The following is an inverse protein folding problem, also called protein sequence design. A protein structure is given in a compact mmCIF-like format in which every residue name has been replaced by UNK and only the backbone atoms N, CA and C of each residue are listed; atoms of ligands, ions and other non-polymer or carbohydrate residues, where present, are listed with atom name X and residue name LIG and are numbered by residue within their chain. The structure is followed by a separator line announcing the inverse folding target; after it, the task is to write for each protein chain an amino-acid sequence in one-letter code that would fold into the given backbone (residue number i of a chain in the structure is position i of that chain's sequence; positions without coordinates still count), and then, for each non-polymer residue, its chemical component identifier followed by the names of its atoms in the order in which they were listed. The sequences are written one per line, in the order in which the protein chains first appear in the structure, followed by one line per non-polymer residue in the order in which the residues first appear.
data_IF_015520402287
#
_entry.id   IF_015520402287
#
_cell.length_a   1.000
_cell.length_b   1.000
_cell.length_c   1.000
_cell.angle_alpha   90.00
_cell.angle_beta   90.00
_cell.angle_gamma   90.00
#
_symmetry.space_group_name_H-M   'P 1'
#
loop_
_entity.id
_entity.type
_entity.pdbx_description
1 polymer ?
#
# COMPACT_ATOMS: atom_id res chain seq x y z
N UNK A 1 1.95 12.24 -11.62
CA UNK A 1 0.55 12.75 -11.08
C UNK A 1 0.55 13.97 -12.03
N UNK A 2 0.21 14.73 -12.67
CA UNK A 2 -0.46 15.89 -13.03
C UNK A 2 -1.40 16.99 -12.09
N UNK A 3 -1.75 17.94 -12.72
CA UNK A 3 -2.28 18.62 -11.60
C UNK A 3 -3.40 18.30 -12.34
N UNK A 4 -4.02 17.87 -13.07
CA UNK A 4 -5.63 17.17 -13.42
C UNK A 4 -5.93 16.19 -12.59
N UNK A 5 -5.02 15.35 -12.33
CA UNK A 5 -5.32 13.79 -11.87
C UNK A 5 -5.58 14.26 -9.71
N UNK A 6 -4.57 15.26 -9.53
CA UNK A 6 -4.88 15.57 -8.22
C UNK A 6 -6.10 16.36 -7.81
N UNK A 7 -6.41 17.16 -9.21
CA UNK A 7 -7.62 17.88 -8.82
C UNK A 7 -8.68 16.98 -8.75
N UNK A 8 -8.55 15.99 -9.73
CA UNK A 8 -9.99 14.67 -9.31
C UNK A 8 -9.30 13.48 -8.05
N UNK A 9 -8.43 13.79 -7.64
CA UNK A 9 -8.79 12.81 -6.41
C UNK A 9 -9.11 13.82 -5.30
N UNK A 10 -8.91 15.02 -5.11
CA UNK A 10 -9.01 16.06 -4.41
C UNK A 10 -10.84 16.14 -4.61
N UNK A 11 -11.32 16.47 -5.56
CA UNK A 11 -12.78 16.88 -5.88
C UNK A 11 -14.20 14.95 -5.46
N UNK A 12 -13.30 14.34 -5.64
CA UNK A 12 -13.78 12.81 -5.01
C UNK A 12 -12.90 12.21 -4.02
N UNK A 13 -13.05 13.22 -3.05
CA UNK A 13 -11.78 13.11 -1.61
C UNK A 13 -13.14 12.63 -0.56
N UNK A 14 -13.68 11.54 -0.83
CA UNK A 14 -14.14 10.71 0.68
C UNK A 14 -12.71 10.45 1.24
N UNK A 15 -12.24 9.92 2.42
CA UNK A 15 -11.11 9.58 2.86
C UNK A 15 -11.44 7.61 2.64
N UNK A 16 -10.32 7.29 2.04
CA UNK A 16 -10.93 5.42 1.56
C UNK A 16 -9.71 5.00 1.95
N UNK A 17 -10.16 3.67 2.12
CA UNK A 17 -9.23 2.70 2.72
C UNK A 17 -7.76 2.76 2.15
N UNK A 18 -7.32 3.71 0.89
CA UNK A 18 -6.44 3.89 -0.41
C UNK A 18 -6.38 4.96 0.08
N UNK A 19 -6.63 6.15 0.47
CA UNK A 19 -6.25 7.43 0.42
C UNK A 19 -5.87 7.49 1.67
N UNK A 20 -5.07 9.02 1.80
CA UNK A 20 -5.09 9.47 3.52
C UNK A 20 -4.45 10.96 2.80
N UNK A 21 -5.10 11.92 4.23
CA UNK A 21 -4.44 12.99 4.05
C UNK A 21 -3.32 13.42 5.15
N UNK A 22 -2.53 14.02 4.98
CA UNK A 22 -1.94 14.98 6.02
C UNK A 22 -2.07 16.31 6.09
N UNK A 23 -1.81 17.37 7.38
CA UNK A 23 -1.45 18.80 7.36
C UNK A 23 0.05 18.59 6.50
N UNK A 24 0.14 19.95 6.37
CA UNK A 24 1.46 19.97 6.18
C UNK A 24 2.31 19.94 7.09
N UNK A 25 3.42 19.29 6.51
CA UNK A 25 4.63 18.45 7.72
C UNK A 25 5.62 18.63 7.15
N UNK A 26 7.03 18.94 7.42
CA UNK A 26 8.32 18.44 6.72
C UNK A 26 8.26 16.96 6.98
N UNK A 27 9.07 15.70 6.25
CA UNK A 27 8.91 14.70 6.54
C UNK A 27 9.50 14.20 7.98
N UNK A 28 8.89 13.15 8.34
CA UNK A 28 8.91 12.36 9.48
C UNK A 28 8.45 10.86 9.36
N UNK A 29 9.73 10.47 9.45
CA UNK A 29 9.84 8.39 9.76
C UNK A 29 8.39 8.18 10.69
N UNK A 30 8.48 8.58 11.83
CA UNK A 30 7.76 7.47 12.86
C UNK A 30 6.53 8.19 12.77
N UNK A 31 5.45 9.52 12.20
CA UNK A 31 4.46 9.47 11.92
C UNK A 31 4.02 8.72 10.23
N UNK A 32 4.79 8.59 9.50
CA UNK A 32 4.74 8.49 8.09
C UNK A 32 4.73 6.87 7.93
N UNK A 33 5.69 6.23 8.81
CA UNK A 33 5.99 4.34 8.76
C UNK A 33 4.31 3.84 8.46
N UNK A 34 3.85 4.12 9.85
CA UNK A 34 2.57 3.31 10.00
C UNK A 34 1.64 2.75 8.67
N UNK A 35 1.20 4.20 8.27
CA UNK A 35 0.61 4.48 7.27
C UNK A 35 1.49 4.02 5.38
N UNK A 36 2.80 4.00 5.21
CA UNK A 36 3.15 3.24 4.43
C UNK A 36 2.85 2.42 4.75
N UNK A 37 3.46 1.39 5.95
CA UNK A 37 3.40 -0.05 5.89
C UNK A 37 1.76 -0.55 5.76
N UNK A 38 1.01 0.03 6.23
CA UNK A 38 -0.47 -0.39 6.51
C UNK A 38 -0.89 -0.56 4.97
N UNK A 39 -0.64 0.87 3.97
CA UNK A 39 -0.94 0.81 2.56
C UNK A 39 -0.15 -0.25 1.41
N UNK A 40 1.12 -0.40 2.34
CA UNK A 40 1.71 -1.75 1.40
C UNK A 40 0.97 -2.94 1.08
N UNK A 41 0.04 -3.09 2.30
CA UNK A 41 -0.57 -4.53 2.94
C UNK A 41 -2.07 -4.44 2.17
N UNK A 42 -2.40 -3.60 1.69
CA UNK A 42 -3.67 -3.33 0.81
C UNK A 42 -3.74 -3.44 -0.53
N UNK A 43 -4.77 -3.91 -1.04
CA UNK A 43 -4.78 -4.96 -2.11
C UNK A 43 -3.67 -4.03 -3.43
N UNK A 44 -4.48 -2.84 -3.92
CA UNK A 44 -4.06 -2.00 -5.47
C UNK A 44 -2.96 -1.28 -4.43
N UNK A 45 -2.36 -1.10 -3.08
CA UNK A 45 -1.42 -0.01 -2.73
C UNK A 45 -2.61 0.92 -2.30
N UNK A 46 -1.83 2.60 -1.84
CA UNK A 46 -2.26 3.88 -1.55
C UNK A 46 -1.70 5.05 -1.79
N UNK A 47 -2.37 6.06 -1.82
CA UNK A 47 -1.62 7.08 -1.79
C UNK A 47 -1.65 7.93 -0.58
N UNK A 48 -0.81 8.28 0.29
CA UNK A 48 -0.75 9.72 0.87
C UNK A 48 -0.38 11.38 0.43
N UNK A 49 -0.97 12.18 0.92
CA UNK A 49 -1.28 13.35 0.30
C UNK A 49 -0.95 14.29 1.63
N UNK A 50 -0.02 14.95 1.54
CA UNK A 50 0.23 15.89 2.46
C UNK A 50 0.19 17.40 2.32
N UNK A 51 -0.32 17.94 2.66
CA UNK A 51 -0.59 19.14 2.58
C UNK A 51 -2.15 19.87 2.47
N UNK A 52 -2.82 18.82 3.52
CA UNK A 52 -4.36 18.73 3.24
C UNK A 52 -4.93 18.58 4.72
N UNK A 53 -5.32 19.35 5.89
CA UNK A 53 -5.78 18.98 6.61
C UNK A 53 -7.44 17.96 6.54
N UNK A 54 -7.08 17.08 7.33
CA UNK A 54 -7.94 16.04 7.50
C UNK A 54 -9.39 16.04 7.39
N UNK A 55 -9.47 16.58 8.75
CA UNK A 55 -11.14 17.00 9.28
C UNK A 55 -11.97 17.43 8.01
N UNK A 56 -11.05 19.25 7.74
CA UNK A 56 -11.90 19.98 7.00
C UNK A 56 -11.49 19.77 5.58
N UNK A 57 -11.11 18.98 4.83
CA UNK A 57 -10.10 18.70 3.44
C UNK A 57 -9.77 20.31 3.12
N UNK A 58 -9.32 20.78 3.96
CA UNK A 58 -8.50 22.24 3.47
C UNK A 58 -7.05 22.34 3.12
N UNK A 59 -7.10 22.68 1.99
CA UNK A 59 -6.15 22.94 1.07
C UNK A 59 -5.09 23.59 1.84
N UNK A 60 -4.04 23.47 2.67
CA UNK A 60 -2.79 23.97 2.77
C UNK A 60 -1.71 24.59 2.08
N UNK A 61 -1.55 22.93 0.96
CA UNK A 61 -0.25 22.89 0.16
C UNK A 61 1.07 22.70 1.55
N UNK A 62 2.02 22.97 1.08
CA UNK A 62 3.60 22.55 1.38
C UNK A 62 4.42 23.91 1.25
N UNK A 63 4.93 24.45 2.51
CA UNK A 63 6.35 24.88 2.29
C UNK A 63 7.17 24.70 0.90
N UNK A 64 8.44 25.57 0.93
CA UNK A 64 9.85 25.06 0.05
C UNK A 64 10.74 24.13 1.14
N UNK A 65 10.65 24.48 2.70
CA UNK A 65 11.38 23.44 3.34
C UNK A 65 11.04 22.38 3.73
N UNK A 66 9.52 22.18 3.51
CA UNK A 66 9.05 20.81 4.29
C UNK A 66 8.68 20.31 2.38
N UNK A 67 8.78 20.78 1.68
CA UNK A 67 9.20 19.77 0.19
C UNK A 67 10.44 19.53 0.41
N UNK A 68 11.06 20.26 0.45
CA UNK A 68 13.14 20.07 0.37
C UNK A 68 13.26 19.00 1.43
N UNK A 69 12.31 18.71 2.80
CA UNK A 69 12.50 17.63 3.54
C UNK A 69 12.24 15.90 2.54
N UNK A 70 11.39 16.28 1.88
CA UNK A 70 11.01 14.73 0.84
C UNK A 70 12.18 14.22 0.20
N UNK A 71 12.99 13.77 0.32
CA UNK A 71 14.54 13.39 -0.76
C UNK A 71 14.34 11.89 -0.80
N UNK A 72 13.37 11.59 -2.27
CA UNK A 72 13.26 10.35 -1.89
C UNK A 72 13.99 8.69 -1.93
N UNK A 73 15.51 8.54 -2.02
CA UNK A 73 16.18 8.08 -1.57
C UNK A 73 16.79 7.82 -0.16
N UNK A 74 16.45 8.93 0.59
CA UNK A 74 16.59 9.29 1.95
C UNK A 74 15.26 8.35 2.98
N UNK A 75 14.14 8.74 2.36
CA UNK A 75 13.04 7.82 2.92
C UNK A 75 12.85 6.74 2.86
N UNK A 76 13.49 6.22 1.33
CA UNK A 76 13.41 4.68 0.90
C UNK A 76 14.34 3.86 2.23
N UNK A 77 15.64 4.46 2.31
CA UNK A 77 16.26 3.90 3.13
C UNK A 77 16.00 3.86 4.84
N UNK A 78 14.89 5.04 5.10
CA UNK A 78 14.51 5.31 6.58
C UNK A 78 13.46 4.52 6.67
N UNK A 79 12.31 3.93 5.74
CA UNK A 79 11.34 2.80 5.98
C UNK A 79 11.96 1.58 5.55
N UNK A 80 12.67 1.65 4.69
CA UNK A 80 13.80 -0.25 5.24
C UNK A 80 13.68 -0.67 6.21
N UNK A 81 14.22 0.63 7.14
CA UNK A 81 14.76 -0.12 8.32
C UNK A 81 13.48 -0.89 9.40
N UNK A 82 12.25 -0.30 8.93
CA UNK A 82 10.91 -0.79 9.24
C UNK A 82 10.21 -1.97 8.51
N UNK A 83 10.53 -2.17 7.16
CA UNK A 83 9.95 -3.28 6.58
C UNK A 83 10.51 -4.54 6.25
N UNK A 84 9.96 -5.31 6.36
CA UNK A 84 10.41 -6.88 5.41
C UNK A 84 9.10 -7.43 5.27
N UNK A 85 8.98 -7.86 4.02
CA UNK A 85 10.22 -7.14 2.65
C UNK A 85 9.87 -5.92 2.68
N UNK A 86 10.50 -5.13 1.93
CA UNK A 86 11.19 -3.50 1.43
C UNK A 86 9.65 -3.20 0.89
N UNK A 87 9.00 -1.92 1.60
CA UNK A 87 8.08 -0.96 1.11
C UNK A 87 8.61 -0.52 -0.58
N UNK A 88 7.71 -0.84 -1.76
CA UNK A 88 8.02 0.09 -3.00
C UNK A 88 7.08 1.43 -2.92
N UNK A 89 7.56 2.59 -2.63
CA UNK A 89 6.70 3.59 -3.02
C UNK A 89 7.99 4.57 -4.35
N UNK A 90 7.08 5.83 -4.18
CA UNK A 90 7.66 6.40 -5.31
C UNK A 90 6.74 8.11 -4.52
N UNK A 91 7.40 9.04 -4.47
CA UNK A 91 7.41 10.56 -4.08
C UNK A 91 6.71 11.65 -5.37
N UNK A 92 5.83 11.98 -5.62
CA UNK A 92 5.47 13.29 -6.60
C UNK A 92 5.13 14.32 -5.48
N UNK A 93 5.36 15.67 -6.33
CA UNK A 93 5.49 17.06 -5.85
C UNK A 93 4.50 18.14 -6.99
N UNK A 94 3.06 17.77 -6.67
CA UNK A 94 2.17 18.33 -8.13
C UNK A 94 2.03 19.73 -7.04
N UNK A 95 1.23 20.76 -7.96
CA UNK A 95 0.71 22.13 -7.72
C UNK A 95 -1.20 21.40 -7.98
N UNK A 96 -2.04 22.14 -7.69
CA UNK A 96 -3.19 22.46 -7.84
C UNK A 96 -3.48 23.72 -8.41
N UNK A 97 -4.53 23.79 -9.36
CA UNK A 97 -4.92 24.96 -9.63
C UNK A 97 -4.79 26.54 -9.15
N UNK A 98 -4.58 26.48 -7.85
CA UNK A 98 -4.50 27.51 -6.93
C UNK A 98 -2.74 27.90 -6.93
N UNK A 99 -2.09 27.36 -7.56
CA UNK A 99 -0.46 27.20 -7.47
C UNK A 99 0.24 27.17 -5.82
N UNK A 100 -0.49 26.16 -5.21
CA UNK A 100 -0.15 25.40 -4.12
C UNK A 100 0.47 23.66 -3.93
N UNK A 101 1.72 23.64 -3.80
CA UNK A 101 2.57 22.79 -3.88
C UNK A 101 1.82 21.42 -2.90
N UNK A 102 1.87 20.34 -3.12
CA UNK A 102 1.66 19.41 -2.19
C UNK A 102 2.59 18.17 -2.56
N UNK A 103 2.54 17.16 -1.52
CA UNK A 103 3.56 15.84 -1.72
C UNK A 103 2.41 14.72 -1.70
N UNK A 104 2.90 13.55 -2.55
CA UNK A 104 1.95 12.74 -2.87
C UNK A 104 3.48 11.47 -3.09
N UNK A 105 2.86 10.67 -1.96
CA UNK A 105 3.57 9.44 -1.51
C UNK A 105 2.45 8.18 -2.01
N UNK A 106 2.76 7.67 -3.18
CA UNK A 106 2.22 6.76 -3.86
C UNK A 106 2.79 5.15 -3.13
N UNK A 107 1.80 4.59 -2.36
CA UNK A 107 2.85 3.31 -1.85
C UNK A 107 2.42 1.98 -2.62
N UNK A 108 3.12 1.37 -3.78
CA UNK A 108 2.34 -0.14 -4.24
C UNK A 108 2.23 -1.05 -3.07
N UNK A 109 1.21 -1.68 -3.61
CA UNK A 109 1.11 -3.29 -2.74
C UNK A 109 2.56 -4.02 -2.87
N UNK A 110 2.65 -5.12 -1.58
CA UNK A 110 3.57 -6.02 -2.03
C UNK A 110 3.16 -6.98 -3.03
N UNK A 111 4.41 -6.97 -3.51
CA UNK A 111 4.26 -8.19 -4.80
C UNK A 111 3.90 -9.30 -4.34
N UNK A 112 4.85 -10.21 -3.44
CA UNK A 112 4.47 -11.58 -3.24
C UNK A 112 3.89 -11.62 -2.02
N UNK A 113 4.42 -11.20 -0.58
CA UNK A 113 4.67 -11.49 0.63
C UNK A 113 4.24 -10.24 1.54
N UNK A 114 2.87 -10.24 2.31
CA UNK A 114 2.80 -9.10 3.40
C UNK A 114 3.86 -8.60 4.02
N UNK A 115 4.17 -7.44 4.10
CA UNK A 115 4.88 -6.46 4.78
C UNK A 115 4.84 -6.48 5.97
N UNK A 116 6.14 -7.10 7.14
CA UNK A 116 5.41 -7.10 8.59
C UNK A 116 6.78 -5.97 9.16
N UNK A 117 6.60 -5.39 9.97
CA UNK A 117 7.24 -3.88 10.92
C UNK A 117 8.15 -5.09 11.65
N UNK A 118 9.49 -5.17 11.11
CA UNK A 118 10.84 -5.59 11.44
C UNK A 118 11.72 -4.78 12.73
N UNK A 119 11.14 -4.04 13.02
CA UNK A 119 11.58 -2.77 14.21
C UNK A 119 10.41 -1.80 15.24
N UNK A 120 10.75 -1.92 16.15
CA UNK A 120 10.52 -0.89 17.25
C UNK A 120 10.45 0.08 16.72
N UNK A 121 9.40 1.28 17.45
CA UNK A 121 9.06 2.79 16.79
C UNK A 121 7.99 3.34 17.59
N UNK A 122 7.67 4.99 17.87
CA UNK A 122 6.51 5.37 18.67
C UNK A 122 5.47 4.62 18.33
N UNK A 123 4.89 4.65 17.24
CA UNK A 123 3.92 3.86 16.95
C UNK A 123 3.68 2.44 15.75
N UNK A 124 4.69 2.01 15.79
CA UNK A 124 4.51 0.76 15.10
C UNK A 124 5.57 -0.02 16.46
N UNK A 125 5.56 -1.42 16.28
CA UNK A 125 5.47 -2.30 17.37
C UNK A 125 6.71 -4.02 15.95
N UNK A 126 7.69 -4.12 16.34
CA UNK A 126 8.20 -5.31 15.52
C UNK A 126 7.29 -6.46 15.40
N UNK A 127 7.61 -7.12 14.26
CA UNK A 127 6.81 -8.49 14.52
C UNK A 127 4.91 -7.92 14.11
N UNK A 128 4.95 -7.02 13.65
CA UNK A 128 2.99 -6.62 13.70
C UNK A 128 3.05 -6.06 12.32
N UNK A 129 2.09 -6.58 11.27
CA UNK A 129 1.20 -6.56 10.66
C UNK A 129 0.59 -5.19 10.68
N UNK A 130 0.62 -4.23 9.95
CA UNK A 130 -0.72 -3.25 9.94
C UNK A 130 -1.19 -2.83 8.77
N UNK A 131 -2.13 -3.15 8.50
CA UNK A 131 -3.13 -2.54 7.48
C UNK A 131 -4.46 -1.60 7.52
N UNK A 132 -5.11 -1.65 6.27
CA UNK A 132 -6.37 -0.43 6.57
C UNK A 132 -7.68 -1.11 5.75
N UNK A 133 -8.49 -1.32 7.21
CA UNK A 133 -9.54 -2.47 6.94
C UNK A 133 -10.65 -1.56 6.17
N UNK A 134 -10.96 -2.47 5.29
CA UNK A 134 -12.30 -1.77 4.50
C UNK A 134 -13.27 -1.61 4.66
N UNK A 135 -13.81 -2.82 5.87
CA UNK A 135 -14.89 -2.80 6.89
C UNK A 135 -15.34 -1.46 8.32
N UNK A 136 -14.08 -1.08 8.15
CA UNK A 136 -14.37 0.00 8.97
C UNK A 136 -13.61 1.29 8.72
N UNK A 137 -13.44 2.80 9.86
CA UNK A 137 -12.68 3.92 9.52
C UNK A 137 -12.14 3.82 8.95
N UNK A 138 -11.55 4.08 7.85
CA UNK A 138 -10.01 4.06 6.77
C UNK A 138 -9.18 4.36 7.79
N UNK A 139 -8.26 3.39 8.83
CA UNK A 139 -7.31 3.91 9.83
C UNK A 139 -5.93 2.94 9.40
N UNK A 140 -5.34 3.18 9.08
CA UNK A 140 -3.63 2.40 9.84
C UNK A 140 -3.78 1.90 10.94
N UNK A 141 -3.87 0.56 11.12
CA UNK A 141 -4.18 -0.06 12.52
C UNK A 141 -2.99 -1.39 12.21
N UNK A 142 -3.05 -2.12 13.36
CA UNK A 142 -2.39 -2.94 14.07
C UNK A 142 -3.73 -4.03 13.18
N UNK A 143 -3.38 -4.88 12.45
CA UNK A 143 -4.53 -6.37 12.17
C UNK A 143 -4.77 -6.86 13.61
N UNK A 144 -6.07 -6.91 13.97
CA UNK A 144 -6.75 -7.44 15.16
C UNK A 144 -7.79 -8.24 15.28
N UNK A 145 -7.92 -8.91 13.82
CA UNK A 145 -8.95 -9.78 13.74
C UNK A 145 -9.15 -11.33 12.64
N UNK A 146 -9.24 -11.58 12.68
CA UNK A 146 -8.97 -13.36 11.91
C UNK A 146 -9.59 -12.74 10.33
N UNK A 147 -10.69 -12.07 10.49
CA UNK A 147 -11.08 -11.71 8.83
C UNK A 147 -10.14 -11.24 8.10
N UNK A 148 -9.46 -9.95 8.67
CA UNK A 148 -8.58 -8.73 7.92
C UNK A 148 -7.49 -9.89 7.79
N UNK A 149 -6.83 -10.59 8.62
CA UNK A 149 -5.98 -11.77 8.00
C UNK A 149 -6.24 -12.41 7.42
N UNK A 150 -6.96 -13.38 7.18
CA UNK A 150 -7.47 -14.25 6.19
C UNK A 150 -7.39 -13.33 4.67
N UNK A 151 -7.91 -12.16 4.64
CA UNK A 151 -8.02 -11.56 3.40
C UNK A 151 -6.54 -11.29 3.03
N UNK A 152 -5.83 -11.01 3.73
CA UNK A 152 -4.66 -10.55 3.73
C UNK A 152 -3.82 -11.66 3.21
N UNK A 153 -4.10 -12.91 3.95
CA UNK A 153 -3.00 -14.28 3.40
C UNK A 153 -3.59 -14.18 2.25
N UNK A 154 -5.19 -14.52 1.66
CA UNK A 154 -5.50 -15.23 0.64
C UNK A 154 -5.10 -13.96 -0.51
N UNK A 155 -4.85 -12.70 -0.31
CA UNK A 155 -3.74 -11.81 -1.13
C UNK A 155 -2.36 -12.17 -1.67
N UNK A 156 -2.04 -12.58 -0.60
CA UNK A 156 -0.57 -13.19 -1.16
C UNK A 156 -0.27 -14.43 -1.66
N UNK A 157 -1.22 -15.02 -1.50
CA UNK A 157 -1.37 -17.22 -2.36
C UNK A 157 -1.85 -16.68 -3.44
N UNK A 158 -2.83 -15.31 -4.05
CA UNK A 158 -3.23 -15.34 -4.94
C UNK A 158 -1.82 -14.24 -5.97
N UNK A 159 -1.37 -13.64 -5.02
CA UNK A 159 -0.07 -12.55 -5.64
C UNK A 159 1.24 -13.93 -5.93
N UNK A 160 1.58 -14.58 -4.89
CA UNK A 160 2.16 -15.84 -5.44
C UNK A 160 1.97 -16.84 -6.42
N UNK A 161 0.94 -17.19 -6.68
CA UNK A 161 0.38 -18.17 -7.60
C UNK A 161 0.48 -17.14 -8.64
N UNK A 162 0.11 -16.30 -9.20
CA UNK A 162 0.60 -15.36 -10.60
C UNK A 162 1.74 -15.17 -10.66
N UNK A 163 2.71 -15.15 -9.99
CA UNK A 163 4.65 -15.17 -10.28
C UNK A 163 4.63 -16.72 -10.39
N UNK A 164 4.22 -17.22 -9.59
CA UNK A 164 4.13 -18.51 -10.12
C UNK A 164 4.25 -19.36 -11.52
N UNK A 165 2.98 -18.40 -12.08
CA UNK A 165 2.61 -18.65 -13.44
C UNK A 165 3.42 -18.61 -14.54
N UNK A 166 4.00 -16.91 -13.99
CA UNK A 166 4.58 -16.00 -14.86
C UNK A 166 5.75 -16.72 -15.01
N UNK A 167 6.64 -17.16 -14.27
CA UNK A 167 7.69 -18.31 -14.50
C UNK A 167 7.59 -19.77 -14.77
N UNK A 168 6.63 -20.52 -15.14
CA UNK A 168 6.18 -21.29 -15.73
C UNK A 168 6.29 -22.43 -14.56
N UNK A 169 6.09 -22.01 -13.46
CA UNK A 169 6.22 -23.23 -12.14
C UNK A 169 4.66 -23.21 -11.74
N UNK A 170 3.98 -22.87 -12.26
CA UNK A 170 2.34 -23.58 -11.98
C UNK A 170 2.03 -23.95 -13.38
N UNK A 171 2.05 -24.80 -13.69
CA UNK A 171 2.10 -25.94 -14.31
C UNK A 171 0.14 -26.17 -13.98
N UNK A 172 -0.80 -26.26 -14.68
CA UNK A 172 -1.95 -27.11 -14.50
C UNK A 172 -1.15 -28.35 -14.02
N UNK A 173 -1.85 -28.83 -13.27
CA UNK A 173 -2.13 -30.58 -13.10
C UNK A 173 -2.80 -30.97 -14.37
N UNK A 174 -3.04 -31.25 -15.18
CA UNK A 174 -3.70 -32.14 -16.29
C UNK A 174 -4.51 -32.65 -15.19
N UNK A 175 -6.17 -32.89 -15.44
CA UNK A 175 -6.64 -34.03 -14.29
C UNK A 175 -5.84 -35.28 -15.60
N UNK A 176 -5.86 -36.39 -14.96
CA UNK A 176 -5.59 -37.44 -15.09
C UNK A 176 -6.49 -37.41 -16.50
N UNK A 177 -5.79 -37.76 -17.56
CA UNK A 177 -6.84 -38.60 -18.94
C UNK A 177 -7.48 -39.37 -18.52
N UNK A 178 -9.24 -39.16 -18.52
CA UNK A 178 -9.54 -40.72 -18.07
C UNK A 178 -9.33 -41.52 -19.50
N UNK A 179 -9.11 -42.62 -19.18
CA UNK A 179 -8.70 -43.46 -20.22
C UNK A 179 -9.69 -44.37 -20.22
N UNK A 180 -10.55 -44.23 -21.14
CA UNK A 180 -12.36 -44.97 -21.14
C UNK A 180 -12.00 -45.74 -21.91
N UNK A 181 -10.76 -46.56 -22.51
CA UNK A 181 -10.61 -47.93 -22.82
C UNK A 181 -10.26 -48.99 -21.85
N UNK A 182 -10.33 -48.33 -20.54
CA UNK A 182 -10.22 -49.29 -19.37
C UNK A 182 -11.29 -49.49 -19.13
N UNK A 183 -12.45 -48.77 -19.01
CA UNK A 183 -13.65 -49.62 -18.67
C UNK A 183 -14.78 -50.18 -19.74
N UNK A 184 -14.46 -50.40 -21.38
CA UNK A 184 -15.07 -50.72 -22.44
C UNK A 184 -13.97 -52.55 -22.07
N UNK A 185 -14.51 -53.50 -20.98
CA UNK A 185 -13.75 -54.55 -21.18
C UNK A 185 -14.19 -55.73 -22.77
N UNK A 186 -12.96 -56.13 -22.82
CA UNK A 186 -12.85 -56.93 -24.57
C UNK A 186 -14.21 -57.72 -24.24
N UNK A 187 -14.70 -57.02 -25.32
CA UNK A 187 -15.84 -58.32 -25.91
C UNK A 187 -16.30 -59.16 -26.29
#
# INVERSE_FOLDING_TARGET
MTTEELEALLEGAEETDRLEFKRAMSWDKHVLVKDILAMANVQDGGRIVIGIEDETLARQGVTEEQRNSYVPDQLRDQIAEYADPEVVFSVRTPTDTAGRRFIVIQVSPFETLPVICKRDGPDVTKGTIYFRSPAQKPQSARISNSTDMRRLIEQSISKRWAELQQIGLAGAVAPPAYDYDKELGEF
#
